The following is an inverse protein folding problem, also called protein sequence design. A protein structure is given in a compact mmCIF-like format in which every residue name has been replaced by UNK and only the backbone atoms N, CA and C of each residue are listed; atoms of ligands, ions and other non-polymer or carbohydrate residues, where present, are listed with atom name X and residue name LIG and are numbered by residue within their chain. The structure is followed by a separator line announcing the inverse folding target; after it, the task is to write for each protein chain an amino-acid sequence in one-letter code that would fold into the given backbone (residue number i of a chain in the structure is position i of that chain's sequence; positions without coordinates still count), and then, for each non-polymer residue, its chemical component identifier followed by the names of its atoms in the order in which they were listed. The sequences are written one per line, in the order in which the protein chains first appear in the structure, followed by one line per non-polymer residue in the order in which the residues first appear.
data_IF_065099232999
#
_entry.id   IF_065099232999
#
_cell.length_a   1.000
_cell.length_b   1.000
_cell.length_c   1.000
_cell.angle_alpha   90.00
_cell.angle_beta   90.00
_cell.angle_gamma   90.00
#
_symmetry.space_group_name_H-M   'P 1'
#
loop_
_entity.id
_entity.type
_entity.pdbx_description
1 polymer ?
#
# COMPACT_ATOMS: atom_id res chain seq x y z
N UNK A 1 -11.06 -10.12 28.54
CA UNK A 1 -12.08 -11.08 27.15
C UNK A 1 -12.65 -9.35 26.67
N UNK A 2 -13.71 -9.08 27.31
CA UNK A 2 -14.46 -8.14 26.91
C UNK A 2 -13.26 -6.53 25.59
N UNK A 3 -12.50 -6.52 26.37
CA UNK A 3 -11.50 -5.44 25.35
C UNK A 3 -10.98 -6.07 24.15
N UNK A 4 -10.71 -7.65 24.14
CA UNK A 4 -10.76 -7.89 22.79
C UNK A 4 -11.92 -8.15 21.80
N UNK A 5 -13.09 -8.34 22.11
CA UNK A 5 -13.93 -8.49 21.49
C UNK A 5 -14.69 -6.87 20.95
N UNK A 6 -14.39 -5.95 21.85
CA UNK A 6 -14.48 -4.75 21.68
C UNK A 6 -13.37 -4.36 20.41
N UNK A 7 -12.39 -4.72 20.21
CA UNK A 7 -11.03 -4.23 19.32
C UNK A 7 -11.40 -5.21 18.15
N UNK A 8 -12.19 -6.30 18.04
CA UNK A 8 -12.55 -6.49 16.82
C UNK A 8 -13.72 -6.02 16.90
N UNK A 9 -14.38 -5.59 16.85
CA UNK A 9 -15.75 -4.77 16.64
C UNK A 9 -15.39 -3.10 15.91
N UNK A 10 -14.67 -2.70 16.51
CA UNK A 10 -13.97 -1.20 16.33
C UNK A 10 -13.14 -1.67 14.84
N UNK A 11 -12.50 -3.18 14.83
CA UNK A 11 -12.25 -2.81 13.07
C UNK A 11 -12.54 -3.29 11.77
N UNK A 12 -13.66 -4.35 12.42
CA UNK A 12 -14.89 -4.40 11.57
C UNK A 12 -15.71 -3.42 11.12
N UNK A 13 -16.13 -1.99 12.07
CA UNK A 13 -16.69 -0.70 11.71
C UNK A 13 -15.53 0.17 10.89
N UNK A 14 -14.42 0.08 11.57
CA UNK A 14 -13.74 0.53 10.66
C UNK A 14 -13.49 0.32 8.79
N UNK A 15 -13.24 -1.33 9.06
CA UNK A 15 -13.25 -1.73 7.66
C UNK A 15 -14.27 -1.33 6.83
N UNK A 16 -16.00 -1.70 7.40
CA UNK A 16 -16.82 -1.66 7.02
C UNK A 16 -17.04 0.15 6.44
N UNK A 17 -16.51 1.07 6.99
CA UNK A 17 -16.75 2.10 6.68
C UNK A 17 -15.78 2.46 5.53
N UNK A 18 -15.23 1.97 5.65
CA UNK A 18 -13.54 1.74 4.51
C UNK A 18 -14.05 1.57 3.18
N UNK A 19 -14.92 0.54 3.06
CA UNK A 19 -15.43 -0.08 1.89
C UNK A 19 -16.44 0.92 1.51
N UNK A 20 -18.03 1.55 2.08
CA UNK A 20 -18.73 1.96 1.79
C UNK A 20 -17.88 3.60 1.48
N UNK A 21 -16.95 4.23 1.68
CA UNK A 21 -15.95 5.06 1.50
C UNK A 21 -15.08 4.78 0.49
N UNK A 22 -15.08 3.54 -0.31
CA UNK A 22 -14.12 3.41 -1.52
C UNK A 22 -13.31 4.56 -2.29
N UNK A 23 -13.85 5.10 -2.41
CA UNK A 23 -13.37 6.19 -3.39
C UNK A 23 -12.88 7.30 -2.60
N UNK A 24 -13.50 7.36 -1.75
CA UNK A 24 -12.82 9.14 -1.05
C UNK A 24 -11.33 8.23 -0.05
N UNK A 25 -11.66 6.86 0.61
CA UNK A 25 -10.51 6.05 1.30
C UNK A 25 -9.52 5.94 -0.42
N UNK A 26 -9.72 5.51 -1.33
CA UNK A 26 -8.62 5.54 -2.32
C UNK A 26 -7.97 6.82 -2.74
N UNK A 27 -8.87 7.96 -2.40
CA UNK A 27 -7.83 9.42 -3.32
C UNK A 27 -7.33 9.73 -1.50
N UNK A 28 -7.53 9.01 -0.67
CA UNK A 28 -6.43 9.60 1.24
C UNK A 28 -5.53 8.57 0.79
N UNK A 29 -5.53 7.34 0.26
CA UNK A 29 -4.55 6.17 0.19
C UNK A 29 -3.29 6.32 -0.63
N UNK A 30 -3.60 7.22 -1.98
CA UNK A 30 -3.16 7.61 -3.24
C UNK A 30 -2.64 8.72 -3.13
N UNK A 31 -3.62 9.85 -2.11
CA UNK A 31 -2.99 11.13 -1.68
C UNK A 31 -2.28 11.30 -0.75
N UNK A 32 -2.06 10.22 -0.06
CA UNK A 32 -1.47 10.86 1.43
C UNK A 32 0.25 10.22 1.65
N UNK A 33 1.09 11.19 1.10
CA UNK A 33 2.64 10.90 0.73
C UNK A 33 2.85 10.42 1.94
N UNK A 34 2.63 10.18 3.60
CA UNK A 34 2.99 9.07 4.44
C UNK A 34 2.83 7.88 3.88
N UNK A 35 1.96 7.48 3.69
CA UNK A 35 1.17 5.71 2.95
C UNK A 35 2.21 5.79 1.59
N UNK A 36 2.68 6.37 0.63
CA UNK A 36 3.23 6.69 -0.60
C UNK A 36 5.07 6.55 0.18
N UNK A 37 5.46 7.37 1.01
CA UNK A 37 6.90 6.23 1.83
C UNK A 37 7.03 5.05 2.62
N UNK A 38 5.58 4.83 3.29
CA UNK A 38 5.57 3.87 3.76
C UNK A 38 5.50 2.15 2.78
N UNK A 39 4.91 2.53 1.89
CA UNK A 39 4.87 1.93 0.68
C UNK A 39 6.44 1.26 -0.01
N UNK A 40 6.60 2.32 -0.31
CA UNK A 40 8.26 2.47 -1.16
C UNK A 40 8.85 2.21 -0.24
N UNK A 41 9.01 2.63 1.10
CA UNK A 41 10.42 1.81 1.66
C UNK A 41 10.17 0.60 2.46
N UNK A 42 9.13 0.27 2.37
CA UNK A 42 8.81 -1.05 2.70
C UNK A 42 9.18 -2.22 1.47
N UNK A 43 8.78 -1.52 0.02
CA UNK A 43 9.22 -2.31 -0.93
C UNK A 43 10.40 -2.42 -1.59
N UNK A 44 11.38 -0.70 -1.28
CA UNK A 44 12.68 -0.79 -1.98
C UNK A 44 13.58 -1.46 -0.48
N UNK A 45 13.27 -1.90 0.63
CA UNK A 45 13.80 -2.36 1.89
C UNK A 45 13.88 -3.99 1.45
N UNK A 46 12.66 -4.51 0.48
CA UNK A 46 13.21 -6.13 0.37
C UNK A 46 13.48 -5.79 -1.08
N UNK A 47 15.15 -6.65 -1.16
CA UNK A 47 15.78 -6.92 -2.19
C UNK A 47 15.17 -7.85 -3.18
N UNK A 48 14.03 -8.23 -3.30
CA UNK A 48 13.59 -9.44 -4.34
C UNK A 48 12.31 -8.62 -5.20
N UNK A 49 11.65 -7.46 -4.64
CA UNK A 49 11.02 -6.07 -5.39
C UNK A 49 11.72 -5.71 -5.89
N UNK A 50 12.96 -5.10 -5.22
CA UNK A 50 13.80 -4.01 -5.60
C UNK A 50 14.82 -4.65 -7.14
N UNK A 51 15.05 -5.04 -6.90
CA UNK A 51 15.35 -6.11 -8.55
C UNK A 51 14.62 -5.73 -9.35
N UNK A 52 13.38 -6.52 -8.90
CA UNK A 52 12.26 -6.14 -10.25
C UNK A 52 11.40 -5.09 -10.74
N UNK A 53 11.34 -4.06 -9.51
CA UNK A 53 11.35 -2.79 -10.17
C UNK A 53 12.60 -2.34 -10.81
N UNK A 54 13.70 -2.34 -10.52
CA UNK A 54 15.03 -2.23 -11.02
C UNK A 54 15.51 -2.71 -12.12
N UNK A 55 14.72 -3.74 -12.57
CA UNK A 55 14.63 -4.69 -14.16
C UNK A 55 13.18 -3.61 -15.01
N UNK A 56 12.25 -3.77 -14.22
CA UNK A 56 11.32 -3.26 -14.97
C UNK A 56 11.53 -1.36 -15.11
N UNK A 57 12.30 -0.96 -14.41
CA UNK A 57 12.67 0.70 -14.96
C UNK A 57 13.72 0.91 -15.71
N UNK A 58 14.83 -0.22 -15.46
CA UNK A 58 16.30 -0.22 -16.63
C UNK A 58 16.03 -0.89 -17.66
N UNK A 59 14.86 -2.21 -17.53
CA UNK A 59 14.97 -3.00 -18.95
C UNK A 59 13.87 -1.79 -19.98
N UNK A 60 13.98 -0.66 -20.22
CA UNK A 60 13.26 -0.01 -21.04
C UNK A 60 13.97 -0.82 -22.11
N UNK A 61 13.68 -0.55 -23.68
CA UNK A 61 13.93 -1.12 -24.84
C UNK A 61 15.45 -1.22 -25.11
N UNK A 62 16.08 -1.73 -25.15
CA UNK A 62 17.16 -1.89 -26.17
C UNK A 62 17.17 -1.61 -27.62
N UNK A 63 16.85 -0.08 -27.55
CA UNK A 63 16.98 0.70 -28.52
C UNK A 63 18.35 0.94 -29.43
N UNK A 64 19.23 0.24 -29.11
CA UNK A 64 21.09 0.36 -29.20
C UNK A 64 21.62 -1.40 -29.41
N UNK A 65 21.08 -2.11 -29.84
CA UNK A 65 21.40 -3.59 -30.68
C UNK A 65 20.85 -3.71 -32.17
#
# INVERSE_FOLDING_TARGET
MLTRLMSFFCLLMASYFVYQNRYRVMNILLGNTILRRLAVSSLMGMPGFRRRMFQSVFSGPNDWQ
#
